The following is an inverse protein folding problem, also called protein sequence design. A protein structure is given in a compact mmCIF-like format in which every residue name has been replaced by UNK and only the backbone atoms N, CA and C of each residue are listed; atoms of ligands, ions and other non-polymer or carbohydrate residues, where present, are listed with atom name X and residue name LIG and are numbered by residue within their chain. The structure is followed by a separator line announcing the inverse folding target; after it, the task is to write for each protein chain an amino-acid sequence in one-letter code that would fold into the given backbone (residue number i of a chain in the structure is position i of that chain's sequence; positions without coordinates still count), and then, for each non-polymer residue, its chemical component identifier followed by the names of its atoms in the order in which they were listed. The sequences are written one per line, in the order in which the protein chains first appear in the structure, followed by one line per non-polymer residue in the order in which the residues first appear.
data_IF_123279522607
#
_entry.id   IF_123279522607
#
_cell.length_a   1.000
_cell.length_b   1.000
_cell.length_c   1.000
_cell.angle_alpha   90.00
_cell.angle_beta   90.00
_cell.angle_gamma   90.00
#
_symmetry.space_group_name_H-M   'P 1'
#
loop_
_entity.id
_entity.type
_entity.pdbx_description
1 polymer ?
#
# COMPACT_ATOMS: atom_id res chain seq x y z
N UNK A 1 9.76 -3.22 -8.31
CA UNK A 1 9.89 -3.32 -6.82
C UNK A 1 9.35 -4.39 -6.80
N UNK A 2 10.86 -5.61 -6.50
CA UNK A 2 10.78 -6.95 -5.76
C UNK A 2 10.79 -6.72 -4.25
N UNK A 3 9.80 -7.21 -3.99
CA UNK A 3 9.29 -7.68 -2.17
C UNK A 3 9.52 -8.97 -1.97
N UNK A 4 9.61 -9.24 -0.48
CA UNK A 4 10.18 -10.89 0.26
C UNK A 4 9.43 -10.77 1.20
N UNK A 5 8.43 -11.89 1.72
CA UNK A 5 7.58 -12.21 2.32
C UNK A 5 7.64 -13.55 3.07
N UNK A 6 7.78 -13.42 4.21
CA UNK A 6 7.47 -15.25 4.98
C UNK A 6 7.22 -14.94 6.18
N UNK A 7 5.86 -16.17 6.39
CA UNK A 7 5.91 -16.38 7.86
C UNK A 7 6.22 -17.02 8.90
N UNK A 8 6.90 -18.28 7.98
CA UNK A 8 7.67 -18.57 9.04
C UNK A 8 9.44 -18.35 8.59
N UNK A 9 9.82 -18.48 10.30
CA UNK A 9 11.94 -18.48 9.88
C UNK A 9 11.96 -19.35 8.59
N UNK A 10 12.89 -18.86 7.91
CA UNK A 10 13.51 -19.54 6.98
C UNK A 10 13.56 -21.15 6.87
N UNK A 11 13.26 -22.00 6.57
CA UNK A 11 13.23 -23.58 6.24
C UNK A 11 14.80 -23.59 7.09
N UNK A 12 14.87 -24.77 8.23
CA UNK A 12 16.21 -25.36 8.08
C UNK A 12 16.87 -25.98 7.27
N UNK A 13 17.64 -25.79 6.79
CA UNK A 13 17.78 -25.95 5.32
C UNK A 13 19.85 -26.17 5.61
N UNK A 14 19.94 -27.87 5.68
CA UNK A 14 20.92 -28.23 6.74
C UNK A 14 22.35 -27.74 5.65
N UNK A 15 22.07 -27.21 4.55
CA UNK A 15 22.89 -27.14 3.22
C UNK A 15 22.74 -25.28 2.73
N UNK A 16 22.60 -24.66 3.73
CA UNK A 16 21.91 -23.00 2.83
C UNK A 16 23.15 -22.30 2.35
N UNK A 17 23.33 -21.51 1.61
CA UNK A 17 24.22 -20.77 1.40
C UNK A 17 24.14 -18.82 1.40
N UNK A 18 24.73 -18.50 2.14
CA UNK A 18 24.17 -17.03 2.50
C UNK A 18 24.60 -16.45 1.65
N UNK A 19 24.11 -15.36 0.43
CA UNK A 19 24.91 -14.83 -0.43
C UNK A 19 24.23 -13.48 0.18
N UNK A 20 25.23 -12.36 0.28
CA UNK A 20 24.73 -11.37 0.51
C UNK A 20 24.07 -10.54 -0.58
N UNK A 21 22.78 -9.75 -0.56
CA UNK A 21 22.54 -9.00 -1.60
C UNK A 21 23.22 -7.48 -1.32
N UNK A 22 24.18 -7.38 -2.46
CA UNK A 22 24.98 -5.71 -2.52
C UNK A 22 23.96 -4.65 -2.90
N UNK A 23 23.44 -3.85 -1.78
CA UNK A 23 22.65 -2.89 -2.21
C UNK A 23 24.01 -1.88 -2.64
N UNK A 24 23.54 -0.89 -3.57
CA UNK A 24 24.63 0.31 -3.53
C UNK A 24 23.89 1.29 -3.23
N UNK A 25 24.51 2.09 -2.37
CA UNK A 25 24.49 3.48 -1.77
C UNK A 25 22.81 4.19 -2.11
N UNK A 26 22.79 4.06 -3.75
CA UNK A 26 21.64 4.65 -4.28
C UNK A 26 20.48 3.90 -4.25
N UNK A 27 20.29 2.47 -3.86
CA UNK A 27 19.11 1.54 -3.34
C UNK A 27 18.51 1.67 -1.94
N UNK A 28 18.60 2.86 -1.17
CA UNK A 28 18.10 3.34 0.09
C UNK A 28 16.65 3.36 -0.02
N UNK A 29 15.97 2.44 -1.05
CA UNK A 29 14.38 2.13 -0.81
C UNK A 29 14.07 1.04 -0.13
N UNK A 30 14.64 0.56 0.07
CA UNK A 30 13.83 -0.83 0.92
C UNK A 30 13.43 -0.73 2.26
N UNK A 31 11.79 -0.11 1.63
CA UNK A 31 10.64 -0.17 2.86
C UNK A 31 10.60 -1.65 3.47
N UNK A 32 10.88 -1.95 4.61
CA UNK A 32 10.36 -2.81 5.69
C UNK A 32 9.31 -2.55 5.83
N UNK A 33 8.37 -3.32 5.34
CA UNK A 33 7.27 -3.12 6.05
C UNK A 33 7.11 -4.46 6.77
N UNK A 34 6.79 -4.12 8.14
CA UNK A 34 6.73 -5.29 9.34
C UNK A 34 4.66 -5.60 8.83
N UNK A 35 4.58 -6.97 7.90
CA UNK A 35 3.69 -7.51 8.02
C UNK A 35 2.79 -8.25 9.43
N UNK A 36 1.60 -7.43 9.82
CA UNK A 36 0.47 -8.17 10.74
C UNK A 36 -0.11 -9.63 10.15
N UNK A 37 -0.71 -9.74 10.75
CA UNK A 37 -1.39 -11.19 10.28
C UNK A 37 -2.78 -10.72 9.49
N UNK A 38 -3.21 -9.52 9.50
CA UNK A 38 -4.13 -8.74 8.95
C UNK A 38 -3.48 -8.76 7.05
N UNK A 39 -2.61 -8.17 7.17
CA UNK A 39 -2.00 -7.05 6.17
C UNK A 39 -1.34 -8.47 5.39
N UNK A 40 -0.77 -9.70 5.89
CA UNK A 40 -0.50 -10.75 5.32
C UNK A 40 -1.31 -11.48 4.31
N UNK A 41 -2.82 -11.78 5.29
CA UNK A 41 -3.75 -12.35 4.54
C UNK A 41 -3.84 -11.78 3.56
N UNK A 42 -4.10 -10.41 3.81
CA UNK A 42 -4.78 -9.37 2.74
C UNK A 42 -3.41 -9.57 1.11
N UNK A 43 -2.44 -9.91 1.67
CA UNK A 43 -1.11 -10.12 0.67
C UNK A 43 -1.29 -11.19 -0.64
N UNK A 44 -1.90 -12.39 0.62
CA UNK A 44 -2.05 -13.53 0.08
C UNK A 44 -3.52 -13.53 -0.85
N UNK A 45 -4.67 -12.77 -0.13
CA UNK A 45 -5.72 -12.82 -1.00
C UNK A 45 -5.43 -12.04 -2.28
N UNK A 46 -4.88 -11.05 -2.60
CA UNK A 46 -4.82 -9.80 -3.40
C UNK A 46 -3.29 -10.76 -4.59
N UNK A 47 -3.02 -11.29 -4.31
CA UNK A 47 -1.73 -11.91 -4.93
C UNK A 47 -2.82 -13.01 -6.09
N UNK A 48 -1.96 -12.43 -7.60
CA UNK A 48 -2.30 -13.34 -9.13
C UNK A 48 -0.92 -13.57 -9.68
N UNK A 49 -1.12 -14.75 -10.18
CA UNK A 49 0.06 -15.28 -11.19
C UNK A 49 -0.25 -14.57 -12.45
N UNK A 50 0.74 -14.17 -12.93
CA UNK A 50 0.58 -13.82 -14.30
C UNK A 50 2.02 -14.31 -15.17
N UNK A 51 2.23 -14.95 -16.21
CA UNK A 51 2.95 -15.17 -17.00
C UNK A 51 4.02 -15.83 -15.57
N UNK A 52 3.40 -16.69 -14.77
CA UNK A 52 4.59 -17.25 -13.46
C UNK A 52 4.76 -16.62 -12.90
N UNK A 53 4.64 -15.33 -12.74
CA UNK A 53 5.25 -14.28 -11.65
C UNK A 53 4.08 -13.75 -10.69
N UNK A 54 4.33 -14.28 -9.78
CA UNK A 54 3.28 -13.36 -8.45
C UNK A 54 3.43 -11.96 -8.05
N UNK A 55 2.04 -11.49 -8.93
CA UNK A 55 1.90 -9.76 -8.82
C UNK A 55 0.90 -9.66 -7.97
N UNK A 56 0.57 -8.49 -6.94
CA UNK A 56 -0.36 -8.25 -6.03
C UNK A 56 -1.39 -7.16 -6.90
N UNK A 57 -2.56 -7.10 -6.93
CA UNK A 57 -3.65 -6.51 -7.74
C UNK A 57 -3.38 -5.26 -7.38
N UNK A 58 -4.49 -4.27 -8.32
CA UNK A 58 -4.15 -2.93 -7.82
C UNK A 58 -5.11 -2.53 -7.29
N UNK A 59 -6.15 -2.52 -6.78
CA UNK A 59 -6.91 -2.36 -5.59
C UNK A 59 -6.23 -3.10 -4.16
N UNK A 60 -5.37 -4.16 -4.11
CA UNK A 60 -5.14 -4.27 -2.95
C UNK A 60 -4.00 -3.84 -2.33
N UNK A 61 -2.89 -3.21 -3.76
CA UNK A 61 -1.85 -2.70 -3.81
C UNK A 61 -2.07 -1.01 -3.03
N UNK A 62 -3.60 -0.22 -2.97
CA UNK A 62 -4.11 0.63 -2.59
C UNK A 62 -4.19 0.43 -1.52
N UNK A 63 -4.17 -0.64 -0.89
CA UNK A 63 -4.35 -1.09 0.56
C UNK A 63 -2.89 -0.39 1.43
N UNK A 64 -2.12 -1.41 0.93
CA UNK A 64 -0.63 -1.44 1.31
C UNK A 64 0.18 0.06 1.55
N UNK A 65 -0.18 0.77 0.21
CA UNK A 65 -0.13 2.12 0.28
C UNK A 65 -0.69 2.99 1.11
N UNK A 66 -2.38 2.79 1.23
CA UNK A 66 -2.80 3.75 2.38
C UNK A 66 -2.27 3.23 3.85
N UNK A 67 -1.93 2.46 4.19
CA UNK A 67 -1.53 1.58 5.52
C UNK A 67 0.42 2.44 5.54
N UNK A 68 1.14 2.25 4.58
CA UNK A 68 2.27 3.05 4.35
C UNK A 68 2.28 4.32 5.05
N UNK A 69 1.41 5.07 4.10
CA UNK A 69 0.94 6.53 4.77
C UNK A 69 1.07 6.59 6.06
N UNK A 70 -0.37 5.97 6.47
CA UNK A 70 -0.36 6.40 7.69
C UNK A 70 0.61 6.23 8.77
N UNK A 71 0.96 4.78 8.38
CA UNK A 71 2.32 4.03 9.31
C UNK A 71 3.75 5.26 9.10
N UNK A 72 4.15 5.95 8.48
CA UNK A 72 4.55 7.19 8.34
C UNK A 72 4.63 8.71 8.90
N UNK A 73 2.97 8.81 8.68
CA UNK A 73 2.57 9.89 9.12
C UNK A 73 2.39 9.76 11.05
N UNK A 74 2.10 8.51 11.32
CA UNK A 74 2.38 8.70 12.58
C UNK A 74 3.78 8.60 13.41
N UNK A 75 4.60 7.93 12.69
CA UNK A 75 6.10 7.34 12.91
C UNK A 75 6.64 9.44 13.04
N UNK A 76 6.18 10.39 12.12
CA UNK A 76 6.48 11.49 11.73
C UNK A 76 5.99 12.37 12.81
N UNK A 77 5.05 12.22 13.10
CA UNK A 77 4.37 12.80 14.65
C UNK A 77 4.75 12.42 15.76
N UNK A 78 5.17 11.02 16.21
CA UNK A 78 5.91 10.74 17.16
C UNK A 78 7.25 11.13 17.06
N UNK A 79 7.87 11.99 16.72
CA UNK A 79 9.29 12.95 15.99
C UNK A 79 10.52 11.44 15.14
N UNK A 80 10.23 10.89 14.88
CA UNK A 80 10.71 10.16 14.34
C UNK A 80 11.56 10.83 12.52
N UNK A 81 12.39 10.19 12.83
CA UNK A 81 13.42 10.99 11.00
C UNK A 81 12.48 10.65 9.98
N UNK A 82 11.28 11.05 9.38
CA UNK A 82 10.89 10.52 8.47
C UNK A 82 11.21 11.16 7.07
N UNK A 83 11.21 10.74 5.67
CA UNK A 83 11.46 11.14 4.85
C UNK A 83 9.82 11.93 3.90
N UNK A 84 9.63 13.43 4.06
CA UNK A 84 8.32 13.88 4.02
C UNK A 84 8.16 13.71 2.11
N UNK A 85 9.32 13.07 1.50
CA UNK A 85 8.61 12.61 0.38
C UNK A 85 8.33 11.05 0.07
N UNK A 86 8.49 10.00 0.70
CA UNK A 86 8.07 9.55 1.16
C UNK A 86 6.88 9.10 1.66
N UNK A 87 5.81 9.84 2.49
CA UNK A 87 4.41 9.96 2.48
C UNK A 87 4.36 10.56 1.47
N UNK A 88 4.52 11.57 1.07
CA UNK A 88 3.66 12.25 -0.49
C UNK A 88 3.72 11.32 -1.37
N UNK A 89 5.14 10.51 -1.95
CA UNK A 89 4.85 9.08 -2.72
C UNK A 89 3.56 8.29 -2.21
N UNK A 90 3.66 7.49 -1.18
CA UNK A 90 2.42 6.97 -0.96
C UNK A 90 0.68 7.45 -1.80
N UNK A 91 0.81 8.63 -1.06
CA UNK A 91 -0.51 9.35 -1.16
C UNK A 91 -0.58 9.43 -3.09
N UNK A 92 -0.03 9.82 -3.63
CA UNK A 92 0.57 9.99 -5.10
C UNK A 92 -0.16 8.32 -5.86
N UNK A 93 0.94 7.21 -5.03
CA UNK A 93 0.63 6.10 -5.84
C UNK A 93 -0.64 5.53 -5.78
N UNK A 94 -1.04 5.43 -4.52
CA UNK A 94 -2.92 5.16 -4.48
C UNK A 94 -3.67 6.21 -5.57
N UNK A 95 -3.55 7.59 -5.62
CA UNK A 95 -4.46 8.20 -6.05
C UNK A 95 -3.90 7.62 -7.92
N UNK A 96 -2.78 7.48 -8.40
CA UNK A 96 -2.30 6.46 -9.57
C UNK A 96 -3.01 5.13 -9.95
N UNK A 97 -2.67 4.59 -8.48
CA UNK A 97 -3.35 2.74 -8.85
C UNK A 97 -4.86 2.96 -8.73
N UNK A 98 -5.48 3.84 -8.30
CA UNK A 98 -6.87 4.42 -8.80
C UNK A 98 -7.42 4.31 -10.00
N UNK A 99 -6.46 4.95 -11.15
CA UNK A 99 -6.51 5.30 -12.38
C UNK A 99 -6.38 3.91 -13.25
N UNK A 100 -5.85 2.78 -12.49
CA UNK A 100 -6.38 2.21 -13.19
C UNK A 100 -7.01 0.42 -12.82
N UNK A 101 -8.02 1.07 -12.12
CA UNK A 101 -9.32 0.12 -11.30
C UNK A 101 -9.94 0.38 -12.56
N UNK A 102 -10.93 -1.68 -12.51
CA UNK A 102 -12.00 -1.90 -13.51
C UNK A 102 -13.48 -1.22 -12.36
N UNK A 103 -14.20 -0.71 -13.25
CA UNK A 103 -15.44 -0.02 -12.70
C UNK A 103 -15.98 -0.80 -12.33
N UNK A 104 -15.94 -2.07 -12.16
CA UNK A 104 -16.98 -3.41 -11.58
C UNK A 104 -16.50 -4.03 -10.35
N UNK A 105 -15.35 -3.73 -10.09
CA UNK A 105 -14.50 -4.43 -9.04
C UNK A 105 -14.88 -4.20 -7.40
N UNK A 106 -15.20 -5.16 -6.89
CA UNK A 106 -15.52 -5.01 -5.38
C UNK A 106 -14.69 -5.88 -4.81
N UNK A 107 -13.58 -5.22 -3.58
CA UNK A 107 -12.78 -6.01 -2.62
C UNK A 107 -13.74 -6.33 -1.45
N UNK A 108 -13.79 -7.36 -0.78
CA UNK A 108 -13.99 -7.82 0.79
C UNK A 108 -12.73 -7.76 1.18
N UNK A 109 -12.69 -6.95 2.33
CA UNK A 109 -12.07 -6.68 2.97
C UNK A 109 -12.59 -6.71 4.61
N UNK A 110 -11.22 -7.57 5.52
CA UNK A 110 -11.57 -7.54 6.98
C UNK A 110 -11.87 -6.19 7.90
N UNK A 111 -12.13 -6.00 9.03
CA UNK A 111 -12.49 -4.60 9.34
C UNK A 111 -11.49 -3.91 10.07
N UNK A 112 -10.22 -4.46 10.33
CA UNK A 112 -9.22 -3.70 10.81
C UNK A 112 -8.94 -3.17 9.41
N UNK A 113 -8.39 -3.79 8.34
CA UNK A 113 -7.92 -3.24 6.58
C UNK A 113 -9.22 -2.12 6.63
N UNK A 114 -10.79 -2.55 6.93
CA UNK A 114 -11.35 -1.14 6.71
C UNK A 114 -11.36 0.12 6.96
N UNK A 115 -11.16 -0.36 8.48
CA UNK A 115 -10.95 0.74 9.39
C UNK A 115 -9.41 1.45 8.83
N UNK A 116 -8.23 0.49 8.81
CA UNK A 116 -7.15 1.44 7.81
C UNK A 116 -7.36 2.46 7.11
N UNK A 117 -8.54 1.47 5.65
CA UNK A 117 -8.44 2.87 4.66
C UNK A 117 -9.68 3.73 4.92
N UNK A 118 -10.18 3.74 5.90
CA UNK A 118 -10.80 4.33 5.89
C UNK A 118 -10.34 6.04 6.76
N UNK A 119 -9.69 5.89 7.41
CA UNK A 119 -8.62 6.60 8.41
C UNK A 119 -7.72 7.60 7.33
N UNK A 120 -7.36 6.48 6.56
CA UNK A 120 -6.33 7.06 5.34
C UNK A 120 -6.85 8.03 4.35
N UNK A 121 -8.46 7.76 3.77
CA UNK A 121 -9.35 8.61 3.47
C UNK A 121 -9.90 9.63 3.90
N UNK A 122 -10.18 9.78 5.31
CA UNK A 122 -10.71 10.84 6.34
C UNK A 122 -9.54 11.89 5.67
N UNK A 123 -8.26 11.84 6.05
CA UNK A 123 -7.08 12.39 6.58
C UNK A 123 -6.50 12.67 5.47
N UNK A 124 -6.31 12.03 3.93
CA UNK A 124 -6.19 12.87 2.74
C UNK A 124 -7.42 13.68 2.14
N UNK A 125 -8.67 13.76 2.60
CA UNK A 125 -9.41 14.63 2.61
C UNK A 125 -9.46 16.11 3.05
N UNK A 126 -8.95 16.06 4.08
CA UNK A 126 -8.62 16.89 5.03
C UNK A 126 -7.43 17.61 5.01
N UNK A 127 -6.50 17.10 4.17
CA UNK A 127 -5.56 17.67 3.84
C UNK A 127 -5.18 18.28 2.40
N UNK A 128 -6.59 17.92 1.78
CA UNK A 128 -7.09 18.59 0.53
C UNK A 128 -5.92 19.98 -0.42
N UNK A 129 -5.01 18.57 -0.59
CA UNK A 129 -3.95 19.00 -1.76
C UNK A 129 -4.50 19.09 -3.24
N UNK A 130 -4.13 19.42 -4.06
CA UNK A 130 -4.37 19.29 -5.65
C UNK A 130 -3.67 18.59 -6.43
N UNK A 131 -4.24 17.60 -6.94
CA UNK A 131 -4.40 16.16 -8.06
C UNK A 131 -3.97 16.55 -9.09
N UNK A 132 -4.75 18.00 -9.70
CA UNK A 132 -4.77 18.12 -10.73
C UNK A 132 -3.87 17.15 -11.93
N UNK A 133 -2.58 17.98 -11.36
CA UNK A 133 -1.01 16.88 -11.82
C UNK A 133 -1.03 15.41 -11.84
N UNK A 134 -1.95 14.74 -11.25
CA UNK A 134 -2.15 13.28 -11.31
C UNK A 134 -2.90 12.97 -12.36
N UNK A 135 -4.38 13.51 -12.32
CA UNK A 135 -5.32 13.40 -12.68
C UNK A 135 -6.09 14.81 -13.19
N UNK A 136 -6.40 14.50 -13.90
CA UNK A 136 -6.73 16.16 -14.83
C UNK A 136 -8.64 15.68 -14.84
N UNK A 137 -9.05 16.93 -14.22
CA UNK A 137 -10.45 17.08 -14.59
C UNK A 137 -11.37 16.33 -13.20
N UNK A 138 -10.51 15.35 -12.63
CA UNK A 138 -11.49 14.28 -11.14
C UNK A 138 -10.99 15.18 -10.06
N UNK A 139 -12.08 15.41 -9.17
CA UNK A 139 -11.49 15.95 -7.88
C UNK A 139 -11.49 14.83 -7.03
N UNK A 140 -10.63 15.25 -5.58
CA UNK A 140 -10.06 14.06 -5.03
C UNK A 140 -11.12 13.58 -3.99
N UNK A 141 -12.42 14.57 -4.43
CA UNK A 141 -13.86 13.70 -3.10
C UNK A 141 -14.30 12.25 -4.19
N UNK A 142 -14.30 12.86 -5.62
CA UNK A 142 -14.88 11.92 -6.69
C UNK A 142 -13.90 10.32 -6.40
N UNK A 143 -12.59 10.34 -6.51
CA UNK A 143 -11.91 9.49 -6.26
C UNK A 143 -11.90 8.57 -4.14
N UNK A 144 -11.96 9.26 -3.72
CA UNK A 144 -12.62 8.65 -2.38
C UNK A 144 -13.83 8.41 -2.09
N UNK A 145 -14.95 8.77 -2.91
CA UNK A 145 -16.62 8.64 -2.79
C UNK A 145 -16.19 6.86 -4.00
N UNK A 146 -15.31 6.48 -4.76
CA UNK A 146 -15.26 5.51 -5.06
C UNK A 146 -14.35 4.56 -4.86
N UNK A 147 -13.50 4.58 -4.09
CA UNK A 147 -12.58 4.39 -3.11
C UNK A 147 -13.35 3.58 -1.85
N UNK A 148 -14.18 4.32 -1.54
CA UNK A 148 -15.00 4.01 -0.60
C UNK A 148 -16.39 3.20 -0.62
N UNK A 149 -16.76 3.48 -2.09
CA UNK A 149 -17.76 2.25 -3.03
C UNK A 149 -16.85 1.03 -3.27
N UNK A 150 -15.52 0.86 -3.65
CA UNK A 150 -14.89 -0.52 -4.11
C UNK A 150 -14.61 -1.27 -2.91
N UNK A 151 -14.24 -0.34 -1.39
CA UNK A 151 -13.88 -1.18 -0.09
C UNK A 151 -15.06 -1.12 0.67
N UNK A 152 -16.87 -1.06 0.58
CA UNK A 152 -17.73 -1.14 1.09
C UNK A 152 -17.14 -0.49 2.51
N UNK A 153 -16.99 0.56 2.16
CA UNK A 153 -17.02 1.73 3.29
C UNK A 153 -18.19 2.18 3.74
N UNK A 154 -18.99 1.72 5.00
CA UNK A 154 -20.52 2.86 4.92
C UNK A 154 -19.82 4.05 5.57
N UNK A 155 -20.87 5.34 5.11
CA UNK A 155 -20.77 6.76 5.26
C UNK A 155 -20.97 6.78 6.99
#
# INVERSE_FOLDING_TARGET
MIELFSKSQLPEVEDYRITPIYISDDVSSLSAIVLDNEYYQLLNEGAQVVDGISIISAPYLILFKAKAWLDLKKRKEEGHQVNSKSIEKHRKDVIRLWTTLETEQEVTINEVIKGHINEFLIKIEQEDKDISSLVPDISLSEIIADLKLLFKINE
#
